data_IF_737854918671
#
_entry.id   IF_737854918671
#
_cell.length_a   1.000
_cell.length_b   1.000
_cell.length_c   1.000
_cell.angle_alpha   90.00
_cell.angle_beta   90.00
_cell.angle_gamma   90.00
#
_symmetry.space_group_name_H-M   'P 1'
#
loop_
_entity.id
_entity.type
_entity.pdbx_description
1 polymer ?
#
# COMPACT_ATOMS: atom_id res chain seq x y z
N UNK A 1 0.90 -6.00 16.98
CA UNK A 1 0.84 -6.37 15.41
C UNK A 1 0.14 -5.37 15.11
N UNK A 2 0.50 -5.11 13.34
CA UNK A 2 -0.55 -4.53 12.24
C UNK A 2 -1.87 -4.31 12.84
N UNK A 3 -2.79 -5.55 12.71
CA UNK A 3 -4.15 -5.84 13.20
C UNK A 3 -4.47 -4.81 14.37
N UNK A 4 -3.30 -4.87 15.50
CA UNK A 4 -3.65 -3.86 16.67
C UNK A 4 -3.74 -2.40 16.51
N UNK A 5 -2.53 -1.84 15.92
CA UNK A 5 -2.70 -0.32 15.26
C UNK A 5 -3.76 0.29 14.33
N UNK A 6 -4.37 -1.15 13.78
CA UNK A 6 -5.47 -0.88 12.60
C UNK A 6 -6.74 -0.78 13.76
N UNK A 7 -6.52 -1.34 14.90
CA UNK A 7 -7.88 -1.57 15.91
C UNK A 7 -7.77 -0.18 16.62
N UNK A 8 -6.69 0.18 16.83
CA UNK A 8 -6.38 1.58 17.48
C UNK A 8 -6.92 2.74 16.76
N UNK A 9 -6.57 3.01 16.00
CA UNK A 9 -6.69 3.85 14.92
C UNK A 9 -8.08 3.91 14.26
N UNK A 10 -8.97 2.32 14.49
CA UNK A 10 -10.11 2.86 14.00
C UNK A 10 -11.44 3.42 15.00
N UNK A 11 -11.05 3.17 16.57
CA UNK A 11 -11.10 3.95 17.53
C UNK A 11 -10.97 5.09 17.87
N UNK A 12 -9.78 5.94 17.58
CA UNK A 12 -9.54 7.39 17.54
C UNK A 12 -10.46 8.06 16.34
N UNK A 13 -10.66 7.71 15.44
CA UNK A 13 -11.98 7.96 14.56
C UNK A 13 -13.23 7.77 14.16
N UNK A 14 -13.27 6.84 14.95
CA UNK A 14 -15.12 6.83 15.05
C UNK A 14 -15.93 7.73 15.03
N UNK A 15 -17.15 7.73 14.15
CA UNK A 15 -18.14 8.86 14.42
C UNK A 15 -17.78 10.48 13.62
N UNK A 16 -16.75 10.47 13.16
CA UNK A 16 -16.15 11.78 12.21
C UNK A 16 -16.69 11.36 10.87
N UNK A 17 -16.85 12.39 10.20
CA UNK A 17 -17.08 12.23 8.74
C UNK A 17 -16.06 11.81 7.88
N UNK A 18 -16.06 11.12 6.09
CA UNK A 18 -14.59 11.12 5.49
C UNK A 18 -13.91 12.17 5.30
N UNK A 19 -14.84 13.38 5.12
CA UNK A 19 -14.28 14.48 5.06
C UNK A 19 -13.35 15.13 6.28
N UNK A 20 -13.75 15.07 7.70
CA UNK A 20 -13.08 15.64 8.43
C UNK A 20 -11.46 14.55 9.17
N UNK A 21 -11.94 13.28 8.47
CA UNK A 21 -10.65 12.65 8.48
C UNK A 21 -9.88 12.59 7.54
N UNK A 22 -10.30 13.19 6.21
CA UNK A 22 -9.21 13.62 4.95
C UNK A 22 -8.68 14.86 5.53
N UNK A 23 -9.40 15.70 6.18
CA UNK A 23 -8.41 16.98 6.35
C UNK A 23 -7.31 17.09 7.38
N UNK A 24 -7.52 16.21 8.64
CA UNK A 24 -6.64 15.54 9.80
C UNK A 24 -5.57 14.68 9.21
N UNK A 25 -5.91 13.96 7.92
CA UNK A 25 -5.03 13.10 7.37
C UNK A 25 -4.17 14.50 6.74
N UNK A 26 -4.27 15.23 5.46
CA UNK A 26 -3.33 16.09 4.87
C UNK A 26 -3.09 17.30 5.78
N UNK A 27 -3.51 16.97 7.13
CA UNK A 27 -2.85 18.48 8.15
C UNK A 27 -1.80 17.42 8.64
N UNK A 28 -1.83 16.31 8.80
CA UNK A 28 -0.80 15.59 9.32
C UNK A 28 0.51 15.11 8.56
N UNK A 29 0.06 14.76 7.10
CA UNK A 29 1.26 14.89 6.38
C UNK A 29 1.75 15.49 5.91
N UNK A 30 1.38 16.87 5.84
CA UNK A 30 2.02 18.09 5.04
C UNK A 30 3.16 18.38 6.17
N UNK A 31 2.93 17.86 7.26
CA UNK A 31 3.91 18.42 8.66
C UNK A 31 4.59 17.17 9.51
N UNK A 32 4.17 15.73 9.29
CA UNK A 32 4.89 14.80 9.40
C UNK A 32 6.08 14.52 9.32
N UNK A 33 7.19 14.31 10.10
CA UNK A 33 8.64 14.06 9.42
C UNK A 33 9.14 12.69 9.94
N UNK A 34 9.37 11.74 9.38
CA UNK A 34 10.73 10.22 9.72
C UNK A 34 11.37 10.68 10.80
N UNK A 35 11.27 10.00 11.34
CA UNK A 35 12.28 9.98 12.95
C UNK A 35 13.76 10.47 12.91
N UNK A 36 13.99 9.56 11.74
CA UNK A 36 15.34 9.11 11.25
C UNK A 36 16.02 10.26 10.33
N UNK A 37 15.59 10.47 9.24
CA UNK A 37 15.96 10.95 8.34
C UNK A 37 15.25 12.65 8.24
N UNK A 38 14.30 13.24 9.31
CA UNK A 38 14.01 14.29 9.16
C UNK A 38 13.18 15.08 8.30
N UNK A 39 12.73 13.89 6.50
CA UNK A 39 12.17 14.13 5.51
C UNK A 39 10.61 14.05 6.03
N UNK A 40 10.02 14.80 4.77
CA UNK A 40 8.68 14.19 5.13
C UNK A 40 8.31 12.76 5.00
N UNK A 41 7.47 12.59 5.71
CA UNK A 41 7.07 11.08 5.08
C UNK A 41 6.57 10.96 3.15
N UNK A 42 5.92 12.18 2.95
CA UNK A 42 5.78 11.89 1.11
C UNK A 42 6.84 12.15 0.67
N UNK A 43 8.23 12.96 0.73
CA UNK A 43 9.41 12.77 0.06
C UNK A 43 9.94 10.98 0.59
N UNK A 44 9.70 10.40 1.26
CA UNK A 44 10.37 9.25 1.80
C UNK A 44 9.49 7.97 0.85
N UNK A 45 9.70 8.46 -0.65
CA UNK A 45 8.80 7.91 -1.71
C UNK A 45 9.83 7.24 -2.14
N UNK A 46 9.70 5.95 -2.97
CA UNK A 46 11.02 5.14 -3.65
C UNK A 46 11.30 5.96 -5.00
N UNK A 47 12.84 6.40 -5.13
CA UNK A 47 12.73 7.00 -6.61
C UNK A 47 12.48 6.36 -8.10
N UNK A 48 13.25 5.02 -7.75
CA UNK A 48 13.14 3.92 -9.09
C UNK A 48 11.22 3.19 -9.21
N UNK A 49 10.38 3.37 -7.84
CA UNK A 49 8.91 3.05 -8.12
C UNK A 49 8.39 4.01 -8.34
N UNK A 50 8.96 5.69 -8.49
CA UNK A 50 7.85 6.62 -8.99
C UNK A 50 8.33 6.31 -10.93
N UNK A 51 9.58 6.20 -11.04
CA UNK A 51 10.12 5.53 -12.29
C UNK A 51 9.35 4.61 -13.05
N UNK A 52 9.04 3.53 -12.29
CA UNK A 52 8.07 2.52 -12.74
C UNK A 52 6.60 2.67 -13.23
N UNK A 53 6.39 2.95 -11.64
CA UNK A 53 4.48 3.98 -12.34
C UNK A 53 4.28 4.43 -13.43
N UNK A 54 5.77 6.20 -13.84
CA UNK A 54 5.31 6.31 -14.96
C UNK A 54 5.98 5.76 -16.12
N UNK A 55 6.67 4.83 -15.93
CA UNK A 55 6.86 3.96 -16.90
C UNK A 55 5.46 3.12 -17.37
N UNK A 56 4.92 2.67 -16.49
CA UNK A 56 3.98 1.49 -16.42
C UNK A 56 2.60 2.42 -17.27
N UNK A 57 2.69 3.27 -16.70
CA UNK A 57 1.14 4.74 -17.63
C UNK A 57 1.61 4.86 -19.13
N UNK A 58 2.83 5.53 -18.96
CA UNK A 58 3.24 5.68 -20.87
C UNK A 58 2.96 4.46 -21.29
N UNK A 59 3.04 3.22 -20.81
CA UNK A 59 2.53 2.04 -21.58
C UNK A 59 1.59 1.72 -21.45
N UNK A 60 0.21 2.43 -21.49
CA UNK A 60 -1.40 1.89 -20.90
C UNK A 60 -1.62 1.44 -20.25
N UNK A 61 -1.04 1.03 -18.41
CA UNK A 61 -1.38 0.22 -17.44
C UNK A 61 -1.62 1.11 -16.82
N UNK A 62 -3.03 0.34 -16.04
CA UNK A 62 -3.60 1.51 -14.53
C UNK A 62 -2.79 1.32 -13.27
N UNK A 63 -2.10 1.94 -12.82
CA UNK A 63 -1.64 1.29 -11.57
C UNK A 63 -2.64 1.75 -10.07
N UNK A 64 -2.91 0.49 -9.42
CA UNK A 64 -3.29 0.82 -8.42
C UNK A 64 -2.43 0.68 -7.30
N UNK A 65 -2.80 0.66 -6.08
CA UNK A 65 -2.24 0.39 -4.56
C UNK A 65 -2.84 -0.65 -4.19
N UNK A 66 -2.52 -1.65 -3.27
CA UNK A 66 -2.84 -2.90 -2.60
C UNK A 66 -2.22 -2.42 -1.11
N UNK A 67 -2.47 -2.21 -0.46
CA UNK A 67 -2.15 -2.14 1.08
C UNK A 67 -3.03 -2.84 2.32
N UNK A 68 -2.50 -3.03 2.94
CA UNK A 68 -3.05 -3.66 4.34
C UNK A 68 -2.93 -2.08 5.28
N UNK A 69 -2.58 -1.27 4.73
CA UNK A 69 -3.00 0.41 5.10
C UNK A 69 -4.52 0.81 5.27
N UNK A 70 -5.00 1.70 6.07
CA UNK A 70 -5.90 2.07 5.86
C UNK A 70 -6.40 3.16 4.66
N UNK A 71 -7.53 2.58 3.64
CA UNK A 71 -7.94 2.98 2.40
C UNK A 71 -8.06 4.79 2.69
N UNK A 72 -9.00 5.58 3.49
CA UNK A 72 -8.97 6.81 3.67
C UNK A 72 -7.84 7.62 4.57
N UNK A 73 -7.16 6.31 4.46
CA UNK A 73 -5.45 7.36 5.08
C UNK A 73 -4.61 7.92 3.65
N UNK A 74 -4.76 6.83 3.11
CA UNK A 74 -3.51 6.86 2.10
C UNK A 74 -4.12 7.61 1.21
N UNK A 75 -5.47 7.85 0.46
CA UNK A 75 -6.44 8.26 -0.48
C UNK A 75 -6.09 10.04 -1.02
N UNK A 76 -5.34 10.57 0.55
CA UNK A 76 -5.30 12.38 0.80
C UNK A 76 -3.97 12.71 -0.26
N UNK A 77 -3.20 12.08 -0.50
CA UNK A 77 -2.08 12.31 -0.85
C UNK A 77 -1.49 11.21 -1.79
N UNK A 78 -2.17 10.14 -2.05
CA UNK A 78 -1.52 9.14 -2.87
C UNK A 78 -1.39 9.40 -4.36
N UNK A 79 -2.00 10.53 -4.84
CA UNK A 79 -2.22 10.79 -6.27
C UNK A 79 -1.08 11.93 -6.44
N UNK A 80 -1.00 12.84 -5.72
CA UNK A 80 -0.21 13.87 -5.40
C UNK A 80 1.38 13.19 -5.12
N UNK A 81 1.77 11.86 -4.73
CA UNK A 81 2.81 11.85 -4.46
C UNK A 81 3.58 10.29 -5.80
N UNK A 82 2.07 9.76 -6.15
CA UNK A 82 2.66 8.62 -6.73
C UNK A 82 1.80 8.50 -7.87
N UNK A 83 0.48 9.88 -8.15
CA UNK A 83 -0.39 9.61 -9.52
C UNK A 83 -1.04 8.73 -9.65
N UNK A 84 -1.71 8.27 -8.19
CA UNK A 84 -2.79 6.88 -8.05
C UNK A 84 -3.53 7.50 -8.10
N UNK A 85 -4.80 7.66 -8.46
CA UNK A 85 -6.07 8.76 -7.75
C UNK A 85 -7.00 7.88 -6.94
N UNK A 86 -7.62 8.09 -6.02
CA UNK A 86 -8.24 7.76 -5.10
C UNK A 86 -9.03 6.47 -5.53
N UNK A 87 -9.62 6.66 -6.12
CA UNK A 87 -10.67 4.88 -7.23
C UNK A 87 -9.51 3.97 -7.52
N UNK A 88 -8.24 3.91 -7.21
CA UNK A 88 -6.84 3.26 -7.72
C UNK A 88 -6.38 3.04 -6.75
N UNK A 89 -6.70 3.15 -5.45
CA UNK A 89 -6.50 2.78 -3.99
C UNK A 89 -7.38 2.07 -3.42
N UNK A 90 -6.95 0.83 -3.18
CA UNK A 90 -7.25 -0.32 -2.80
C UNK A 90 -6.92 -0.87 -1.17
N UNK A 91 -7.24 -0.68 0.07
CA UNK A 91 -6.80 -0.92 0.88
C UNK A 91 -7.92 -1.07 2.33
N UNK A 92 -6.97 -1.46 4.04
CA UNK A 92 -8.23 -1.80 4.70
C UNK A 92 -8.98 -0.83 4.99
N UNK A 93 -10.48 -1.47 5.30
CA UNK A 93 -11.78 -0.63 5.32
C UNK A 93 -12.21 -0.61 6.48
N UNK A 94 -13.30 0.61 6.87
CA UNK A 94 -14.43 0.36 8.32
C UNK A 94 -15.59 0.67 7.19
N UNK A 95 -16.60 0.21 8.48
CA UNK A 95 -18.10 0.70 7.73
C UNK A 95 -18.35 1.94 7.92
N UNK A 96 -18.92 2.11 6.66
CA UNK A 96 -19.32 3.98 6.30
C UNK A 96 -20.91 4.02 6.59
N UNK A 97 -21.16 4.92 6.94
CA UNK A 97 -22.89 5.23 7.30
C UNK A 97 -23.18 6.46 6.70
N UNK A 98 -24.26 6.30 5.92
CA UNK A 98 -24.79 7.72 5.27
C UNK A 98 -25.80 8.11 6.28
N UNK A 99 -25.31 9.79 6.67
CA UNK A 99 -25.86 10.48 7.55
C UNK A 99 -26.25 11.73 7.23
N UNK A 100 -27.46 12.60 7.72
CA UNK A 100 -27.72 13.68 7.55
C UNK A 100 -27.20 14.41 8.53
N UNK A 101 -26.23 15.50 8.37
CA UNK A 101 -25.64 16.58 9.94
C UNK A 101 -26.20 17.39 9.53
N UNK A 102 -26.77 18.65 10.10
CA UNK A 102 -26.79 19.74 9.75
C UNK A 102 -27.19 20.75 8.87
N UNK A 103 -27.94 19.64 8.33
CA UNK A 103 -28.59 20.59 6.81
C UNK A 103 -27.99 19.87 5.69
N UNK A 104 -27.39 18.82 5.94
CA UNK A 104 -25.64 18.41 4.87
C UNK A 104 -25.80 16.68 4.94
N UNK A 105 -25.77 15.72 4.14
CA UNK A 105 -25.74 14.75 3.65
C UNK A 105 -24.18 14.58 3.46
N UNK A 106 -23.73 13.47 4.30
CA UNK A 106 -22.61 12.84 5.02
C UNK A 106 -21.74 11.70 5.12
N UNK A 107 -20.53 11.59 5.22
CA UNK A 107 -20.08 9.99 5.21
C UNK A 107 -19.83 9.81 6.26
N UNK A 108 -20.13 9.04 6.91
CA UNK A 108 -19.74 8.64 8.17
C UNK A 108 -18.74 7.72 8.61
N UNK A 109 -17.75 7.31 9.25
CA UNK A 109 -16.73 6.02 9.69
C UNK A 109 -17.20 5.49 11.08
N UNK A 110 -18.16 4.41 10.66
CA UNK A 110 -18.02 3.78 11.94
C UNK A 110 -17.19 2.85 12.59
N UNK A 111 -16.84 2.34 13.78
CA UNK A 111 -15.78 1.25 14.66
C UNK A 111 -15.77 0.00 14.06
N UNK A 112 -15.88 -0.01 12.89
CA UNK A 112 -16.68 -1.53 12.70
C UNK A 112 -15.36 -1.88 11.25
N UNK A 113 -14.58 -2.91 11.43
CA UNK A 113 -13.69 -2.67 10.31
C UNK A 113 -15.10 -3.97 9.10
N UNK A 114 -14.38 -3.84 8.11
CA UNK A 114 -15.06 -4.48 7.44
C UNK A 114 -14.82 -5.46 6.29
N UNK A 115 -13.46 -4.70 6.05
CA UNK A 115 -12.26 -5.60 5.03
C UNK A 115 -10.80 -5.54 5.79
N UNK A 116 -9.94 -6.50 6.15
CA UNK A 116 -8.80 -6.34 6.23
C UNK A 116 -7.72 -6.53 4.70
N UNK A 117 -7.07 -5.76 3.87
CA UNK A 117 -6.30 -5.84 2.92
C UNK A 117 -5.17 -6.10 3.05
N UNK A 118 -5.12 -6.88 3.54
CA UNK A 118 -3.56 -8.14 3.70
C UNK A 118 -3.78 -9.55 3.41
N UNK A 119 -1.85 -9.75 3.47
CA UNK A 119 -2.25 -11.71 3.17
C UNK A 119 -3.26 -12.11 1.54
N UNK A 120 -4.09 -12.97 2.32
CA UNK A 120 -5.33 -13.60 1.22
C UNK A 120 -6.24 -12.71 1.08
N UNK A 121 -6.31 -11.67 2.06
CA UNK A 121 -7.37 -10.54 1.66
C UNK A 121 -6.87 -9.66 0.47
N UNK A 122 -5.65 -9.59 0.54
CA UNK A 122 -5.26 -8.60 -1.26
C UNK A 122 -5.89 -9.41 -2.29
N UNK A 123 -5.97 -10.37 -3.10
CA UNK A 123 -6.52 -11.24 -3.93
C UNK A 123 -7.93 -10.58 -3.91
N UNK A 124 -8.71 -11.06 -2.75
CA UNK A 124 -10.12 -10.64 -2.62
C UNK A 124 -10.74 -9.37 -3.06
N UNK A 125 -9.63 -8.21 -2.55
CA UNK A 125 -9.75 -6.80 -2.66
C UNK A 125 -9.16 -6.42 -4.15
N UNK A 126 -8.64 -7.11 -4.61
CA UNK A 126 -8.43 -6.89 -6.02
C UNK A 126 -9.97 -7.05 -6.98
N UNK A 127 -10.29 -8.40 -6.67
CA UNK A 127 -11.51 -9.31 -7.31
C UNK A 127 -12.74 -7.83 -6.88
N UNK A 128 -12.76 -8.06 -5.82
CA UNK A 128 -14.06 -6.74 -5.57
C UNK A 128 -14.30 -5.79 -5.64
N UNK A 129 -12.82 -5.14 -5.71
CA UNK A 129 -12.97 -3.47 -5.95
C UNK A 129 -12.14 -3.06 -7.77
N UNK A 130 -11.56 -3.68 -8.23
CA UNK A 130 -11.32 -3.96 -9.40
C UNK A 130 -11.78 -4.87 -10.97
N UNK A 131 -12.17 -6.14 -10.06
CA UNK A 131 -12.72 -7.01 -10.58
C UNK A 131 -12.27 -7.67 -12.37
N UNK A 132 -10.69 -7.36 -11.41
CA UNK A 132 -9.73 -8.19 -12.99
C UNK A 132 -8.29 -8.52 -12.38
N UNK A 133 -7.96 -10.18 -12.45
CA UNK A 133 -6.65 -10.43 -12.35
C UNK A 133 -5.56 -9.52 -13.02
N UNK A 134 -4.72 -9.58 -12.02
CA UNK A 134 -3.52 -7.81 -12.14
C UNK A 134 -2.63 -8.92 -13.76
N UNK A 135 -1.79 -8.08 -13.99
CA UNK A 135 -0.95 -8.22 -15.00
C UNK A 135 0.54 -8.52 -14.12
N UNK A 136 0.40 -7.62 -13.38
CA UNK A 136 1.99 -7.35 -12.78
C UNK A 136 1.50 -6.86 -11.20
N UNK A 137 2.33 -8.03 -10.38
CA UNK A 137 2.28 -7.35 -9.26
C UNK A 137 3.79 -6.83 -8.40
N UNK A 138 3.49 -5.97 -7.77
CA UNK A 138 5.14 -5.90 -6.95
C UNK A 138 4.84 -5.70 -4.90
N UNK A 139 5.43 -6.23 -4.67
CA UNK A 139 5.32 -6.44 -3.00
C UNK A 139 6.85 -6.27 -2.65
N UNK A 140 6.22 -6.34 -1.14
CA UNK A 140 8.22 -6.30 -0.11
C UNK A 140 7.79 -7.19 0.81
N UNK A 141 6.71 -7.80 1.12
CA UNK A 141 6.36 -8.65 2.68
C UNK A 141 5.77 -9.71 2.10
N UNK A 142 5.71 -11.01 3.01
CA UNK A 142 5.16 -12.20 3.24
C UNK A 142 3.42 -11.63 2.90
N UNK A 143 3.02 -10.94 3.47
CA UNK A 143 1.84 -10.29 3.16
C UNK A 143 1.43 -9.83 2.20
N UNK A 144 2.15 -9.56 0.99
CA UNK A 144 2.33 -9.53 -0.22
C UNK A 144 2.10 -11.26 -1.31
N UNK A 145 2.28 -11.95 -0.34
CA UNK A 145 2.40 -13.62 -1.20
C UNK A 145 1.61 -14.15 -1.76
N UNK A 146 -0.30 -14.14 -1.73
CA UNK A 146 -1.15 -14.26 -2.51
C UNK A 146 -1.35 -13.45 -3.42
N UNK A 147 -1.23 -12.07 -2.96
CA UNK A 147 -1.49 -11.30 -4.46
C UNK A 147 -0.17 -11.66 -5.93
N UNK A 148 1.16 -11.92 -4.92
CA UNK A 148 1.70 -12.21 -6.41
C UNK A 148 1.70 -13.59 -6.64
N UNK A 149 1.42 -14.51 -5.93
CA UNK A 149 1.11 -16.36 -6.37
C UNK A 149 -0.62 -15.58 -7.05
N UNK A 150 -1.55 -15.45 -6.97
CA UNK A 150 -2.77 -14.91 -7.71
C UNK A 150 -2.49 -13.95 -9.18
N UNK A 151 -1.42 -13.17 -9.52
CA UNK A 151 -1.54 -12.40 -10.08
C UNK A 151 -0.66 -13.27 -11.10
N UNK A 152 0.20 -14.37 -10.59
CA UNK A 152 1.39 -15.14 -11.88
C UNK A 152 0.60 -16.40 -12.14
N UNK A 153 -0.43 -16.86 -11.44
CA UNK A 153 -1.15 -17.95 -11.62
C UNK A 153 -2.26 -17.74 -12.94
N UNK A 154 -2.49 -16.95 -13.61
CA UNK A 154 -3.60 -15.90 -14.53
C UNK A 154 -2.90 -16.89 -15.52
N UNK A 155 -3.73 -17.22 -16.99
CA UNK A 155 -2.88 -17.31 -18.14
C UNK A 155 -1.81 -16.18 -19.55
N UNK A 156 -1.01 -16.54 -19.94
CA UNK A 156 -0.28 -15.43 -20.71
C UNK A 156 0.84 -14.69 -19.93
N UNK A 157 1.71 -13.79 -20.33
CA UNK A 157 2.53 -13.01 -19.86
C UNK A 157 2.00 -12.64 -18.58
N UNK A 158 2.54 -13.02 -16.91
CA UNK A 158 2.81 -12.30 -15.95
C UNK A 158 4.24 -12.25 -15.37
N UNK A 159 3.72 -10.89 -14.50
CA UNK A 159 5.04 -10.78 -13.71
C UNK A 159 5.13 -10.66 -12.18
N UNK A 160 5.92 -10.73 -11.22
CA UNK A 160 5.78 -10.28 -9.96
C UNK A 160 7.11 -9.97 -9.74
N UNK A 161 7.30 -8.97 -8.57
CA UNK A 161 8.98 -8.85 -7.83
C UNK A 161 8.45 -8.75 -6.40
N UNK A 162 9.42 -8.60 -5.82
CA UNK A 162 9.48 -8.28 -4.90
C UNK A 162 10.52 -7.39 -4.51
N UNK A 163 10.42 -6.28 -3.66
CA UNK A 163 11.57 -5.45 -2.67
C UNK A 163 11.97 -5.84 -2.00
N UNK A 164 13.36 -6.22 -1.76
CA UNK A 164 13.95 -6.86 -0.94
C UNK A 164 14.93 -5.58 -0.04
N UNK A 165 14.97 -5.29 1.37
CA UNK A 165 15.38 -4.31 1.52
C UNK A 165 17.03 -4.90 2.66
N UNK A 166 17.77 -4.47 1.73
CA UNK A 166 19.32 -5.36 2.25
C UNK A 166 19.98 -3.90 2.51
N UNK A 167 19.69 -2.73 2.67
CA UNK A 167 20.59 -1.24 1.82
C UNK A 167 20.35 -0.89 3.04
N UNK A 168 21.38 -1.26 4.42
CA UNK A 168 21.23 -0.77 6.05
C UNK A 168 22.13 0.90 5.89
N UNK A 169 22.64 1.13 4.78
CA UNK A 169 23.38 2.37 4.85
C UNK A 169 22.75 3.75 3.80
N UNK A 170 21.97 3.30 3.05
CA UNK A 170 21.09 4.51 2.17
C UNK A 170 19.36 4.24 2.82
N UNK A 171 18.95 3.08 3.32
CA UNK A 171 17.86 2.83 3.59
C UNK A 171 18.01 2.18 5.03
N UNK A 172 17.41 0.78 5.01
CA UNK A 172 16.94 0.00 6.15
C UNK A 172 17.51 -1.30 5.28
N UNK A 173 17.88 -2.83 6.45
CA UNK A 173 17.83 -3.65 6.14
C UNK A 173 17.20 -4.87 7.37
N UNK A 174 16.08 -5.02 6.25
CA UNK A 174 15.35 -5.97 7.29
C UNK A 174 14.65 -6.90 6.13
N UNK A 175 14.71 -8.33 6.64
CA UNK A 175 13.84 -9.26 5.94
C UNK A 175 12.65 -10.52 7.09
N UNK A 176 13.67 -11.24 7.06
CA UNK A 176 13.11 -12.82 8.01
C UNK A 176 12.73 -12.80 9.40
N UNK A 177 13.43 -11.55 10.30
CA UNK A 177 13.09 -11.48 11.12
C UNK A 177 12.75 -10.05 12.01
N UNK A 178 12.53 -9.33 10.68
CA UNK A 178 11.50 -8.11 10.96
C UNK A 178 10.11 -8.17 11.33
N UNK A 179 9.36 -7.65 12.70
CA UNK A 179 8.09 -7.65 12.76
C UNK A 179 7.14 -7.10 12.13
N UNK A 180 7.40 -6.06 11.18
CA UNK A 180 7.19 -4.99 10.01
C UNK A 180 7.53 -5.47 8.79
N UNK A 181 7.09 -5.80 7.97
CA UNK A 181 7.40 -5.88 6.63
C UNK A 181 8.17 -7.72 6.47
N UNK A 182 8.17 -8.08 7.37
CA UNK A 182 9.16 -9.42 7.49
C UNK A 182 8.59 -10.24 5.91
N UNK A 183 9.59 -10.63 5.14
CA UNK A 183 9.67 -10.87 4.01
C UNK A 183 10.74 -12.21 4.39
N UNK A 184 10.16 -13.53 4.54
CA UNK A 184 10.58 -15.01 4.76
C UNK A 184 10.32 -15.73 3.73
N UNK A 185 8.67 -16.11 3.34
CA UNK A 185 8.54 -17.22 2.42
C UNK A 185 8.63 -16.78 0.85
N UNK A 186 8.56 -15.19 0.43
CA UNK A 186 8.87 -14.51 -0.15
C UNK A 186 10.06 -14.52 -1.38
N UNK A 187 11.08 -14.59 0.12
CA UNK A 187 12.55 -14.81 0.00
C UNK A 187 12.70 -16.50 -0.87
N UNK A 188 12.01 -17.54 -0.39
CA UNK A 188 12.47 -18.78 -0.61
C UNK A 188 11.70 -19.13 -1.68
N UNK A 189 10.38 -19.04 -2.11
CA UNK A 189 9.11 -18.86 -3.09
C UNK A 189 9.80 -18.13 -4.04
N UNK A 190 10.06 -16.99 -3.77
CA UNK A 190 10.64 -16.30 -5.63
C UNK A 190 11.29 -17.02 -6.72
N UNK A 191 12.19 -17.56 -6.24
CA UNK A 191 13.05 -17.99 -7.59
C UNK A 191 12.45 -19.21 -7.90
N UNK A 192 11.54 -20.46 -7.33
CA UNK A 192 10.91 -21.64 -7.62
C UNK A 192 9.86 -20.92 -8.46
N UNK A 193 9.50 -19.86 -8.52
CA UNK A 193 8.17 -19.33 -9.23
C UNK A 193 8.26 -18.45 -10.23
N UNK A 194 9.96 -18.20 -10.44
CA UNK A 194 9.69 -16.84 -11.42
C UNK A 194 9.63 -15.68 -11.10
N UNK A 195 9.46 -15.51 -10.00
CA UNK A 195 9.43 -14.08 -8.98
C UNK A 195 10.44 -12.98 -9.26
N UNK A 196 10.83 -12.30 -9.59
CA UNK A 196 11.66 -11.10 -9.48
C UNK A 196 12.21 -10.60 -7.87
N UNK A 197 13.37 -10.90 -7.43
CA UNK A 197 13.79 -10.14 -6.25
C UNK A 197 14.44 -9.01 -6.42
N UNK A 198 14.12 -7.51 -5.89
CA UNK A 198 14.62 -6.92 -6.89
C UNK A 198 15.54 -5.89 -5.15
N UNK A 199 16.50 -5.90 -5.43
CA UNK A 199 17.83 -5.83 -4.01
C UNK A 199 18.14 -4.11 -4.17
N UNK A 200 17.22 -3.86 -3.39
CA UNK A 200 17.53 -2.23 -2.87
C UNK A 200 19.40 -1.70 -3.28
N UNK A 201 20.30 -2.31 -2.40
CA UNK A 201 21.21 -1.98 -2.52
C UNK A 201 21.81 -2.56 -3.46
N UNK A 202 22.00 -3.17 -4.63
CA UNK A 202 22.24 -3.92 -5.84
C UNK A 202 22.02 -3.21 -6.59
N UNK A 203 20.48 -2.91 -6.95
CA UNK A 203 19.79 -2.67 -7.96
C UNK A 203 19.49 -1.18 -8.06
N UNK A 204 19.16 -0.38 -7.23
CA UNK A 204 18.76 0.97 -6.60
C UNK A 204 19.94 1.96 -7.08
N UNK A 205 20.24 2.63 -8.14
CA UNK A 205 20.94 4.20 -8.13
C UNK A 205 21.13 4.93 -7.02
N UNK A 206 19.62 5.69 -6.86
CA UNK A 206 19.34 6.33 -5.81
C UNK A 206 17.69 5.52 -5.17
N UNK A 207 17.73 5.86 -3.76
CA UNK A 207 16.47 5.77 -2.85
C UNK A 207 15.20 6.67 -3.12
N UNK A 208 15.64 7.89 -2.38
CA UNK A 208 15.01 8.49 -2.22
C UNK A 208 14.85 9.80 -3.50
N UNK A 209 13.90 10.99 -3.38
CA UNK A 209 14.33 12.27 -4.73
C UNK A 209 14.79 13.14 -3.79
#
# INVERSE_FOLDING_TARGET
GENALLELAKAAHSGMTTEEFEQIVKDWITTAKHPTTGKLFTEMAYQPMLELLDYLRANGFKTFIVSGGGVEFMRPWAEDVYGIPPEQVVGSSGRLKYEYRDGKPVIVKQPTLTHFNDNVGKPVSIQNHIGRRPIFAAGNSDGDFEMLEWTTAGAGPRFAMFVHHDDAEREWAYDRESKIGTLAKGLDEAPLRGWTIVSIKNDWITIFP
#
